data_IF_111775521876
#
_entry.id   IF_111775521876
#
_cell.length_a   1.000
_cell.length_b   1.000
_cell.length_c   1.000
_cell.angle_alpha   90.00
_cell.angle_beta   90.00
_cell.angle_gamma   90.00
#
_symmetry.space_group_name_H-M   'P 1'
#
loop_
_entity.id
_entity.type
_entity.pdbx_description
1 polymer ?
#
# COMPACT_ATOMS: atom_id res chain seq x y z
N UNK A 1 -3.71 -30.89 2.04
CA UNK A 1 -2.90 -30.02 1.79
C UNK A 1 -2.53 -29.35 0.21
N UNK A 2 -1.94 -30.15 -0.62
CA UNK A 2 -2.13 -29.94 -1.78
C UNK A 2 -3.06 -30.09 -2.61
N UNK A 3 -4.49 -29.96 -2.21
CA UNK A 3 -5.49 -29.48 -2.77
C UNK A 3 -6.06 -27.88 -2.63
N UNK A 4 -5.20 -27.00 -1.87
CA UNK A 4 -5.59 -25.84 -1.81
C UNK A 4 -4.22 -24.95 -2.04
N UNK A 5 -2.99 -25.40 -2.94
CA UNK A 5 -1.87 -24.86 -3.59
C UNK A 5 -2.51 -25.01 -4.55
N UNK A 6 -2.09 -23.59 -5.37
CA UNK A 6 -2.61 -23.61 -6.78
C UNK A 6 -0.80 -23.19 -7.13
N UNK A 7 0.03 -22.89 -6.75
CA UNK A 7 1.52 -22.75 -6.91
C UNK A 7 2.45 -22.43 -5.77
N UNK A 8 3.51 -22.60 -6.74
CA UNK A 8 4.74 -22.27 -5.82
C UNK A 8 5.91 -21.62 -6.97
N UNK A 9 6.17 -20.08 -6.56
CA UNK A 9 7.69 -20.06 -7.49
C UNK A 9 8.69 -19.16 -6.55
N UNK A 10 9.98 -20.07 -7.06
CA UNK A 10 10.99 -19.29 -6.49
C UNK A 10 11.22 -18.08 -7.37
N UNK A 11 11.66 -17.17 -6.93
CA UNK A 11 12.09 -15.72 -7.91
C UNK A 11 13.26 -15.54 -7.44
N UNK A 12 13.85 -15.64 -6.60
CA UNK A 12 15.36 -15.47 -6.67
C UNK A 12 15.85 -15.90 -4.90
N UNK A 13 16.78 -15.89 -4.90
CA UNK A 13 17.55 -16.80 -3.25
C UNK A 13 16.92 -15.66 -2.62
N UNK A 14 16.38 -14.75 -2.45
CA UNK A 14 15.47 -13.41 -1.29
C UNK A 14 13.86 -13.28 -1.40
N UNK A 15 13.49 -14.39 -2.57
CA UNK A 15 11.92 -14.00 -2.87
C UNK A 15 11.38 -15.03 -3.49
N UNK A 16 10.30 -15.47 -2.61
CA UNK A 16 9.18 -17.05 -3.17
C UNK A 16 8.17 -16.35 -2.97
N UNK A 17 7.10 -16.76 -3.99
CA UNK A 17 5.57 -16.91 -3.77
C UNK A 17 4.98 -17.87 -3.93
N UNK A 18 3.89 -18.15 -2.75
CA UNK A 18 3.21 -19.54 -2.61
C UNK A 18 1.54 -18.64 -2.94
N UNK A 19 1.33 -19.15 -4.32
CA UNK A 19 -0.31 -19.14 -4.15
C UNK A 19 -1.64 -19.78 -3.53
N UNK A 20 -2.46 -19.44 -2.63
CA UNK A 20 -3.44 -20.54 -1.99
C UNK A 20 -4.76 -20.32 -2.10
N UNK A 21 -5.32 -21.53 -2.11
CA UNK A 21 -7.34 -21.40 -1.87
C UNK A 21 -7.48 -21.13 -1.02
N UNK A 22 -8.07 -20.03 -0.37
CA UNK A 22 -8.63 -19.86 1.22
C UNK A 22 -10.24 -20.28 1.00
N UNK A 23 -10.63 -19.81 1.92
CA UNK A 23 -12.08 -19.97 2.35
C UNK A 23 -13.36 -19.27 1.16
N UNK A 24 -12.73 -18.04 1.18
CA UNK A 24 -13.77 -16.91 0.24
C UNK A 24 -12.58 -16.14 -0.61
N UNK A 25 -11.47 -15.84 -0.61
CA UNK A 25 -10.70 -15.12 -1.52
C UNK A 25 -9.37 -16.60 -1.01
N UNK A 26 -8.64 -16.40 -2.53
CA UNK A 26 -6.96 -16.90 -2.90
C UNK A 26 -6.28 -15.49 -2.07
N UNK A 27 -5.04 -16.21 -1.61
CA UNK A 27 -4.03 -15.43 -1.03
C UNK A 27 -3.13 -15.93 -1.92
N UNK A 28 -2.40 -14.78 -2.13
CA UNK A 28 -1.09 -14.61 -2.95
C UNK A 28 0.32 -14.03 -1.74
N UNK A 29 0.63 -15.18 -1.05
CA UNK A 29 1.45 -15.29 0.10
C UNK A 29 3.28 -14.13 -0.78
N UNK A 30 3.99 -13.56 -0.97
CA UNK A 30 5.45 -12.92 -1.57
C UNK A 30 5.96 -13.25 0.46
N UNK A 31 7.13 -14.36 0.06
CA UNK A 31 7.80 -14.19 0.84
C UNK A 31 9.17 -13.88 0.78
N UNK A 32 9.90 -12.75 1.64
CA UNK A 32 11.01 -12.15 1.18
C UNK A 32 11.94 -12.04 2.33
N UNK A 33 13.18 -11.77 1.80
CA UNK A 33 14.52 -11.28 2.99
C UNK A 33 15.06 -10.49 1.92
N UNK A 34 14.78 -9.18 2.46
CA UNK A 34 15.53 -7.92 2.48
C UNK A 34 17.02 -7.96 2.12
N UNK A 35 17.76 -6.92 1.25
CA UNK A 35 19.08 -6.70 1.55
C UNK A 35 19.19 -6.02 3.17
N UNK A 36 20.35 -6.29 3.54
CA UNK A 36 20.58 -5.52 5.39
C UNK A 36 20.82 -3.64 4.48
N UNK A 37 20.47 -2.91 5.83
CA UNK A 37 20.73 -1.45 5.72
C UNK A 37 22.02 -0.63 5.04
N UNK A 38 23.39 -1.41 5.21
CA UNK A 38 24.22 -1.33 4.67
C UNK A 38 24.71 -1.54 3.22
N UNK A 39 23.98 -1.92 2.57
CA UNK A 39 23.91 -2.49 1.55
C UNK A 39 24.01 -1.50 0.13
N UNK A 40 24.37 -1.56 -1.20
CA UNK A 40 24.55 -0.36 -1.94
C UNK A 40 22.92 0.28 -1.98
N UNK A 41 22.60 1.17 -2.41
CA UNK A 41 21.30 1.49 -3.05
C UNK A 41 20.90 1.15 -4.51
N UNK A 42 21.52 0.79 -5.12
CA UNK A 42 21.22 -0.36 -6.41
C UNK A 42 20.95 -1.67 -6.04
N UNK A 43 21.52 -2.44 -5.03
CA UNK A 43 20.85 -3.29 -4.64
C UNK A 43 19.84 -3.33 -4.33
N UNK A 44 19.48 -2.49 -3.42
CA UNK A 44 18.01 -1.93 -2.83
C UNK A 44 17.02 -1.84 -3.64
N UNK A 45 17.66 -1.21 -4.57
CA UNK A 45 16.23 -0.43 -5.76
C UNK A 45 15.77 -1.46 -7.06
N UNK A 46 17.29 -2.27 -6.93
CA UNK A 46 17.31 -3.54 -7.79
C UNK A 46 15.79 -4.76 -7.09
N UNK A 47 16.33 -4.53 -5.79
CA UNK A 47 15.19 -5.91 -4.62
C UNK A 47 13.62 -5.26 -4.89
N UNK A 48 13.87 -4.11 -4.62
CA UNK A 48 12.55 -3.82 -4.76
C UNK A 48 11.66 -3.74 -6.26
N UNK A 49 12.45 -3.42 -7.20
CA UNK A 49 12.09 -3.55 -8.64
C UNK A 49 11.18 -4.76 -8.88
N UNK A 50 12.16 -5.86 -8.45
CA UNK A 50 11.86 -7.19 -8.53
C UNK A 50 10.06 -7.57 -7.96
N UNK A 51 10.48 -7.39 -6.53
CA UNK A 51 9.28 -7.06 -5.51
C UNK A 51 7.96 -6.29 -6.40
N UNK A 52 8.08 -5.47 -7.11
CA UNK A 52 6.86 -4.64 -7.42
C UNK A 52 6.30 -5.54 -8.86
N UNK A 53 7.55 -6.16 -9.32
CA UNK A 53 7.58 -7.17 -10.61
C UNK A 53 6.06 -8.38 -10.30
N UNK A 54 7.15 -8.82 -8.85
CA UNK A 54 5.71 -9.68 -8.61
C UNK A 54 4.90 -9.59 -7.78
N UNK A 55 4.41 -8.79 -6.89
CA UNK A 55 3.15 -8.22 -6.36
C UNK A 55 2.23 -7.56 -7.68
N UNK A 56 2.74 -7.05 -8.49
CA UNK A 56 1.86 -6.54 -10.11
C UNK A 56 1.05 -7.57 -10.93
N UNK A 57 2.18 -8.66 -11.03
CA UNK A 57 2.17 -9.91 -11.66
C UNK A 57 0.82 -11.00 -10.80
N UNK A 58 0.85 -10.83 -9.04
CA UNK A 58 -0.24 -11.52 -8.46
C UNK A 58 -1.91 -10.98 -9.18
N UNK A 59 -2.71 -12.05 -8.78
CA UNK A 59 -4.07 -11.76 -9.35
C UNK A 59 -4.56 -10.34 -8.59
N UNK A 60 -5.27 -10.04 -9.54
CA UNK A 60 -5.84 -8.39 -8.62
C UNK A 60 -7.07 -8.95 -7.56
N UNK A 61 -7.71 -10.23 -7.66
CA UNK A 61 -8.37 -10.42 -6.63
C UNK A 61 -8.40 -11.07 -5.75
N UNK A 62 -7.13 -11.80 -6.04
CA UNK A 62 -5.99 -12.39 -4.50
C UNK A 62 -5.95 -11.32 -3.30
N UNK A 63 -6.22 -11.80 -2.57
CA UNK A 63 -5.06 -11.43 -1.11
C UNK A 63 -3.59 -11.55 -0.87
N UNK A 64 -3.22 -9.85 -0.87
CA UNK A 64 -1.67 -10.02 -1.09
C UNK A 64 -0.94 -9.99 -0.28
N UNK A 65 -0.33 -10.71 0.89
CA UNK A 65 0.39 -10.91 1.58
C UNK A 65 2.01 -11.03 1.71
N UNK A 66 3.10 -10.00 2.09
CA UNK A 66 4.06 -9.73 2.55
C UNK A 66 4.39 -10.18 3.64
N UNK A 67 5.35 -11.44 3.31
CA UNK A 67 5.86 -12.17 4.78
C UNK A 67 7.26 -12.19 4.91
N UNK A 68 8.58 -12.31 6.02
CA UNK A 68 9.22 -12.32 5.60
C UNK A 68 10.36 -11.50 6.77
N UNK A 69 11.13 -11.12 6.53
CA UNK A 69 12.81 -10.26 6.63
C UNK A 69 12.29 -9.14 5.86
N UNK A 70 12.10 -8.09 6.51
CA UNK A 70 12.26 -6.74 5.59
C UNK A 70 13.58 -5.87 6.28
N UNK A 71 14.83 -6.42 6.93
CA UNK A 71 15.30 -5.74 7.53
C UNK A 71 15.33 -4.40 7.55
N UNK A 72 14.11 -3.82 7.79
CA UNK A 72 13.05 -2.89 8.29
C UNK A 72 13.44 -2.45 9.44
N UNK A 73 13.27 -1.33 9.99
CA UNK A 73 12.37 -0.24 11.45
C UNK A 73 12.05 0.46 10.99
N UNK A 74 10.45 0.31 11.36
CA UNK A 74 9.66 1.22 11.06
C UNK A 74 9.28 1.83 12.64
N UNK A 75 9.36 3.18 12.59
CA UNK A 75 8.94 4.37 13.94
C UNK A 75 8.15 4.66 14.23
N UNK A 76 7.22 5.59 14.90
CA UNK A 76 6.18 5.89 15.33
C UNK A 76 4.95 6.99 14.73
N UNK A 77 6.09 7.74 13.92
CA UNK A 77 5.92 8.72 13.06
C UNK A 77 4.73 8.79 12.35
N UNK A 78 3.90 10.01 12.63
CA UNK A 78 2.34 10.62 12.53
C UNK A 78 2.31 10.59 10.64
N UNK A 79 3.02 10.87 9.97
CA UNK A 79 2.83 11.14 8.55
C UNK A 79 2.92 9.52 7.61
N UNK A 80 3.35 8.58 8.29
CA UNK A 80 3.18 7.37 7.79
C UNK A 80 2.05 6.48 7.83
N UNK A 81 1.05 7.23 8.93
CA UNK A 81 -0.56 6.47 8.71
C UNK A 81 -1.26 6.65 7.58
N UNK A 82 -2.02 6.14 7.08
CA UNK A 82 -2.47 5.29 8.13
C UNK A 82 -1.32 3.32 7.84
N UNK A 83 -0.46 3.83 6.76
CA UNK A 83 0.69 2.44 6.17
C UNK A 83 1.41 1.89 7.48
N UNK A 84 1.67 2.70 8.42
CA UNK A 84 2.49 2.01 10.04
C UNK A 84 1.44 1.98 10.86
N UNK A 85 1.68 1.40 11.68
CA UNK A 85 1.07 1.64 13.29
C UNK A 85 1.67 2.38 14.26
N UNK A 86 0.86 2.72 15.54
CA UNK A 86 1.33 3.26 15.86
C UNK A 86 2.20 2.57 17.48
N UNK A 87 1.99 0.86 17.27
CA UNK A 87 2.68 -0.03 18.35
C UNK A 87 3.99 -0.70 17.64
N UNK A 88 4.69 0.32 16.83
CA UNK A 88 6.41 -0.59 16.77
C UNK A 88 7.08 0.06 18.13
N UNK A 89 8.02 -0.47 17.85
CA UNK A 89 9.19 -0.95 18.70
C UNK A 89 10.19 0.59 18.53
N UNK A 90 10.27 1.07 17.55
CA UNK A 90 11.30 1.97 17.00
C UNK A 90 10.60 3.58 17.01
N UNK A 91 11.01 4.58 17.47
CA UNK A 91 10.82 6.02 17.67
C UNK A 91 10.93 6.37 15.78
N UNK A 92 11.95 5.62 14.97
CA UNK A 92 12.09 6.68 13.95
C UNK A 92 12.60 5.26 13.07
N UNK A 93 11.59 5.67 11.64
CA UNK A 93 12.06 5.00 10.72
C UNK A 93 13.43 4.74 10.04
N UNK A 94 14.17 3.67 9.75
CA UNK A 94 15.42 3.99 9.06
C UNK A 94 14.86 3.85 7.50
N UNK A 95 16.21 3.95 6.40
CA UNK A 95 15.81 3.91 4.98
C UNK A 95 15.21 2.77 4.71
N UNK A 96 15.76 1.24 4.85
CA UNK A 96 14.64 -0.08 4.30
C UNK A 96 13.27 0.21 4.94
N UNK A 97 13.25 0.82 6.13
CA UNK A 97 11.93 1.33 6.67
C UNK A 97 10.97 1.93 5.61
N UNK A 98 11.75 2.90 5.71
CA UNK A 98 11.21 4.50 4.44
C UNK A 98 10.91 3.94 2.93
N UNK A 99 11.47 2.63 2.37
CA UNK A 99 11.15 1.90 1.29
C UNK A 99 10.07 0.90 1.31
N UNK A 100 10.33 0.47 2.14
CA UNK A 100 8.94 -0.49 2.70
C UNK A 100 7.46 -0.04 3.11
N UNK A 101 7.69 1.22 3.57
CA UNK A 101 6.42 2.37 3.68
C UNK A 101 5.74 2.80 2.50
N UNK A 102 7.07 3.30 1.25
CA UNK A 102 6.44 3.85 0.40
C UNK A 102 6.27 2.91 -0.79
N UNK A 103 6.82 1.68 -0.57
CA UNK A 103 6.16 0.28 -1.07
C UNK A 103 5.08 0.05 -0.96
N UNK A 104 4.37 -0.11 0.13
CA UNK A 104 3.03 -0.30 0.96
C UNK A 104 1.89 0.42 0.81
N UNK A 105 2.77 2.00 0.82
CA UNK A 105 1.31 3.16 0.52
C UNK A 105 1.08 3.43 -1.14
N UNK A 106 2.10 3.04 -1.92
CA UNK A 106 1.77 3.27 -2.94
C UNK A 106 0.85 2.16 -3.79
N UNK A 107 0.48 0.84 -3.35
CA UNK A 107 -0.22 -0.33 -3.73
C UNK A 107 -1.33 -0.45 -2.31
N UNK A 108 -1.45 0.79 -1.74
CA UNK A 108 -2.33 0.49 -0.39
C UNK A 108 -2.41 -0.03 0.74
N UNK A 109 -1.10 -1.11 0.63
CA UNK A 109 -0.99 -2.22 1.72
C UNK A 109 -0.40 -1.14 3.28
N UNK A 110 -0.79 -1.93 4.37
CA UNK A 110 -0.45 -1.69 5.65
C UNK A 110 0.44 -2.83 6.22
N UNK A 111 1.33 -2.08 6.90
CA UNK A 111 2.41 -2.92 7.89
C UNK A 111 1.92 -3.39 9.09
N UNK A 112 0.86 -4.53 9.14
CA UNK A 112 0.04 -4.91 10.28
C UNK A 112 0.71 -5.51 11.06
N UNK A 113 2.28 -5.44 11.11
CA UNK A 113 3.13 -6.49 12.41
C UNK A 113 2.95 -5.16 13.37
N UNK A 114 2.77 -3.71 13.52
CA UNK A 114 3.00 -2.45 13.53
C UNK A 114 1.56 -2.12 14.24
N UNK A 115 0.39 -2.82 15.03
CA UNK A 115 -0.61 -2.22 15.13
C UNK A 115 -0.87 -2.80 16.45
N UNK A 116 -0.26 -3.96 16.71
CA UNK A 116 -0.70 -4.60 18.08
C UNK A 116 -0.43 -4.10 19.32
N UNK A 117 -0.69 -3.98 20.65
CA UNK A 117 -0.11 -3.31 21.97
C UNK A 117 0.15 -4.88 21.99
N UNK A 118 1.99 -4.74 22.09
CA UNK A 118 2.33 -5.62 22.74
C UNK A 118 3.62 -5.25 23.79
N UNK A 119 3.82 -6.31 24.86
CA UNK A 119 5.40 -5.91 25.80
C UNK A 119 6.12 -6.11 24.70
N UNK A 120 7.53 -5.29 25.01
CA UNK A 120 8.43 -4.97 23.90
C UNK A 120 9.54 -6.17 23.65
N UNK A 121 9.28 -7.14 24.32
CA UNK A 121 9.87 -8.18 24.66
C UNK A 121 8.97 -9.26 23.67
N UNK A 122 8.11 -8.99 23.14
CA UNK A 122 7.19 -9.64 22.24
C UNK A 122 7.23 -9.11 20.68
N UNK A 123 7.63 -7.68 20.65
CA UNK A 123 7.73 -6.81 19.38
C UNK A 123 8.97 -7.56 18.51
N UNK A 124 10.12 -7.30 19.49
CA UNK A 124 11.25 -7.76 18.45
C UNK A 124 11.22 -8.70 18.30
N UNK A 125 11.80 -9.23 17.42
CA UNK A 125 11.78 -10.96 16.33
C UNK A 125 13.57 -11.34 16.47
N UNK A 126 14.38 -10.42 16.92
CA UNK A 126 15.68 -11.06 17.39
C UNK A 126 16.03 -10.26 18.69
N UNK A 127 17.39 -10.77 19.14
CA UNK A 127 18.59 -10.23 19.52
C UNK A 127 18.97 -8.21 19.55
N UNK A 128 18.84 -8.63 17.95
CA UNK A 128 19.26 -6.93 17.24
C UNK A 128 18.97 -6.31 16.58
N UNK A 129 18.59 -5.30 16.44
CA UNK A 129 17.60 -4.92 15.96
C UNK A 129 16.50 -4.88 14.98
N UNK A 130 16.44 -6.18 13.82
CA UNK A 130 16.07 -5.95 12.68
C UNK A 130 14.23 -7.12 12.87
N UNK A 131 13.56 -6.56 11.90
CA UNK A 131 12.39 -7.20 12.32
C UNK A 131 11.17 -7.98 10.93
N UNK A 132 11.18 -9.30 11.42
CA UNK A 132 10.46 -9.80 10.60
C UNK A 132 8.98 -9.13 10.59
N UNK A 133 8.76 -8.71 9.26
CA UNK A 133 7.26 -7.68 9.36
C UNK A 133 6.35 -8.62 8.33
N UNK A 134 4.87 -8.14 8.56
CA UNK A 134 4.04 -8.32 7.97
C UNK A 134 3.17 -7.42 7.25
N UNK A 135 3.36 -7.06 6.04
CA UNK A 135 2.65 -6.34 5.51
C UNK A 135 1.55 -6.95 4.52
N UNK A 136 0.18 -6.35 4.66
CA UNK A 136 -0.73 -7.30 3.77
C UNK A 136 -1.63 -5.81 3.18
N UNK A 137 -2.50 -6.43 2.19
CA UNK A 137 -3.59 -5.76 0.95
C UNK A 137 -4.43 -4.57 2.50
N UNK A 138 -4.84 -3.69 2.23
CA UNK A 138 -5.56 -2.53 3.30
C UNK A 138 -6.75 -3.08 3.16
N UNK A 139 -7.50 -3.68 2.32
CA UNK A 139 -8.54 -3.87 2.00
C UNK A 139 -8.95 -5.37 3.16
N UNK A 140 -7.79 -5.80 3.23
CA UNK A 140 -8.30 -7.23 4.23
C UNK A 140 -7.16 -6.94 5.90
N UNK A 141 -6.96 -5.47 6.16
CA UNK A 141 -6.08 -5.28 7.19
C UNK A 141 -6.92 -5.87 8.11
N UNK A 142 -8.03 -5.89 8.17
CA UNK A 142 -9.11 -6.50 9.73
C UNK A 142 -8.80 -7.88 9.89
N UNK A 143 -8.84 -8.73 8.78
CA UNK A 143 -8.24 -10.16 8.55
C UNK A 143 -7.43 -10.36 9.61
N UNK A 144 -6.52 -9.91 9.53
CA UNK A 144 -5.06 -9.94 10.83
C UNK A 144 -5.88 -9.38 11.81
N UNK A 145 -5.76 -10.84 12.71
CA UNK A 145 -6.31 -10.48 14.32
C UNK A 145 -5.31 -10.23 15.13
N UNK A 146 -4.21 -11.27 14.73
CA UNK A 146 -2.69 -10.90 15.96
C UNK A 146 -1.34 -11.26 14.94
N UNK A 147 -0.42 -10.88 15.08
CA UNK A 147 0.81 -11.18 15.04
C UNK A 147 1.81 -11.32 16.60
N UNK A 148 2.41 -12.22 16.98
CA UNK A 148 3.17 -12.81 17.27
C UNK A 148 4.37 -13.26 17.15
N UNK A 149 5.60 -12.79 18.19
CA UNK A 149 7.35 -12.93 17.86
C UNK A 149 6.96 -14.46 19.23
N UNK A 150 7.57 -15.61 18.77
CA UNK A 150 7.40 -16.85 19.70
C UNK A 150 8.85 -17.48 19.85
N UNK A 151 9.16 -16.93 20.95
CA UNK A 151 10.57 -16.32 21.99
C UNK A 151 10.78 -17.79 22.12
N UNK A 152 10.23 -18.80 22.60
CA UNK A 152 10.40 -20.19 23.50
C UNK A 152 10.47 -21.45 22.36
N UNK A 153 10.27 -20.90 21.14
CA UNK A 153 10.47 -21.96 19.99
C UNK A 153 11.99 -21.77 19.59
N UNK A 154 12.81 -23.21 19.69
CA UNK A 154 14.28 -23.27 19.02
C UNK A 154 13.83 -23.34 17.63
N UNK A 155 14.56 -22.44 16.52
CA UNK A 155 14.55 -22.86 15.50
C UNK A 155 16.05 -23.00 15.00
N UNK A 156 16.68 -23.07 15.90
CA UNK A 156 17.99 -23.15 15.35
C UNK A 156 18.90 -22.24 14.80
N UNK A 157 17.96 -20.81 14.65
CA UNK A 157 18.42 -19.66 14.31
C UNK A 157 18.38 -18.11 15.00
N UNK A 158 19.39 -17.35 15.29
CA UNK A 158 19.61 -16.21 15.68
C UNK A 158 17.96 -15.31 15.52
N UNK A 159 17.14 -15.55 14.86
CA UNK A 159 15.97 -15.19 14.52
C UNK A 159 14.76 -15.21 15.45
N UNK A 160 13.74 -15.05 15.84
CA UNK A 160 12.50 -15.76 16.87
C UNK A 160 11.55 -16.12 15.86
N UNK A 161 11.07 -17.03 16.01
CA UNK A 161 9.71 -17.37 14.86
C UNK A 161 8.49 -16.56 14.85
N UNK A 162 7.89 -15.44 14.13
CA UNK A 162 6.89 -14.56 13.76
C UNK A 162 5.64 -15.56 13.59
N UNK A 163 4.30 -15.65 14.31
CA UNK A 163 2.94 -16.43 13.80
C UNK A 163 2.03 -15.04 13.43
N UNK A 164 1.38 -15.33 12.78
CA UNK A 164 0.04 -14.50 12.20
C UNK A 164 -0.67 -15.50 12.33
N UNK A 165 -2.07 -14.54 13.09
CA UNK A 165 -3.17 -15.09 13.37
C UNK A 165 -4.05 -14.38 12.12
N UNK A 166 -5.04 -15.29 11.02
CA UNK A 166 -5.64 -14.55 10.20
C UNK A 166 -7.01 -15.24 10.18
N UNK A 167 -7.91 -14.26 10.03
CA UNK A 167 -9.35 -14.98 9.57
C UNK A 167 -9.99 -14.25 8.99
N UNK A 168 -9.89 -14.77 7.62
CA UNK A 168 -10.35 -14.74 6.27
C UNK A 168 -12.03 -14.49 6.58
N UNK A 169 -11.95 -12.77 6.21
CA UNK A 169 -13.63 -12.26 6.75
C UNK A 169 -14.03 -11.93 4.94
N UNK A 170 -15.14 -11.77 4.59
CA UNK A 170 -15.67 -11.13 3.73
C UNK A 170 -15.49 -9.28 4.34
N UNK A 171 -14.74 -8.94 3.70
CA UNK A 171 -14.54 -7.06 3.49
C UNK A 171 -15.98 -6.52 3.89
N UNK A 172 -16.68 -5.81 5.09
CA UNK A 172 -17.65 -4.84 5.02
C UNK A 172 -16.98 -3.87 4.87
N UNK A 173 -15.53 -3.05 4.01
CA UNK A 173 -15.15 -1.96 3.91
C UNK A 173 -15.54 -1.58 2.65
N UNK A 174 -17.28 -1.28 2.26
CA UNK A 174 -16.64 -0.59 0.90
C UNK A 174 -16.42 0.46 1.03
N UNK A 175 -15.38 0.61 -0.46
CA UNK A 175 -13.99 1.61 -0.37
C UNK A 175 -15.03 3.38 -0.93
N UNK A 176 -15.27 3.97 0.24
CA UNK A 176 -15.80 5.27 0.11
C UNK A 176 -15.41 5.92 -1.20
N UNK A 177 -13.60 5.42 -1.72
CA UNK A 177 -13.03 6.42 -1.96
C UNK A 177 -13.64 6.65 -3.89
N UNK A 178 -14.68 5.63 -4.10
CA UNK A 178 -15.98 6.26 -5.22
C UNK A 178 -16.59 7.20 -4.84
N UNK A 179 -16.68 7.75 -3.77
CA UNK A 179 -17.94 9.04 -3.89
C UNK A 179 -17.73 9.77 -3.86
N UNK A 180 -16.49 10.80 -4.35
CA UNK A 180 -15.67 11.97 -4.71
C UNK A 180 -15.19 12.45 -6.21
N UNK A 181 -15.82 11.27 -6.72
CA UNK A 181 -15.95 11.69 -8.34
C UNK A 181 -16.97 12.81 -8.30
N UNK A 182 -17.19 14.11 -8.85
CA UNK A 182 -18.26 15.02 -9.36
C UNK A 182 -18.83 13.49 -10.28
N UNK A 183 -20.04 14.33 -10.18
CA UNK A 183 -21.09 13.52 -11.38
C UNK A 183 -20.44 13.86 -12.69
N UNK A 184 -20.42 12.99 -13.17
CA UNK A 184 -19.94 13.33 -14.67
C UNK A 184 -20.95 14.44 -15.06
N UNK A 185 -20.46 15.46 -16.23
CA UNK A 185 -21.16 16.25 -17.09
C UNK A 185 -22.05 15.45 -17.93
N UNK A 186 -23.22 16.16 -18.02
CA UNK A 186 -24.11 15.44 -18.86
C UNK A 186 -23.80 15.97 -20.04
N UNK A 187 -22.95 15.72 -21.00
CA UNK A 187 -22.61 15.90 -22.19
C UNK A 187 -23.71 16.08 -23.47
N UNK A 188 -24.90 14.77 -23.32
CA UNK A 188 -25.89 14.84 -23.93
C UNK A 188 -26.62 15.71 -24.36
N UNK A 189 -26.92 16.81 -23.42
CA UNK A 189 -27.15 18.13 -23.16
C UNK A 189 -26.62 18.68 -24.40
N UNK A 190 -25.69 18.70 -24.85
CA UNK A 190 -25.00 19.67 -25.47
C UNK A 190 -25.37 19.38 -27.16
N UNK A 191 -26.37 17.92 -27.21
CA UNK A 191 -26.59 17.74 -28.73
C UNK A 191 -27.78 19.12 -29.07
N UNK A 192 -28.38 19.63 -27.69
CA UNK A 192 -28.92 20.55 -28.16
C UNK A 192 -28.46 22.25 -28.45
N UNK A 193 -28.97 22.67 -29.25
CA UNK A 193 -27.95 23.76 -30.27
C UNK A 193 -28.41 25.34 -29.74
N UNK A 194 -29.43 25.11 -28.57
CA UNK A 194 -29.60 26.00 -28.01
C UNK A 194 -28.80 26.33 -26.73
N UNK A 195 -28.59 24.74 -25.80
CA UNK A 195 -27.66 24.38 -24.62
C UNK A 195 -26.19 24.56 -24.71
N UNK A 196 -26.07 24.42 -26.21
CA UNK A 196 -24.69 24.73 -26.83
C UNK A 196 -24.31 25.53 -26.90
N UNK A 197 -24.86 26.61 -27.49
CA UNK A 197 -25.04 28.13 -27.39
C UNK A 197 -24.68 28.96 -26.27
N UNK A 198 -25.65 28.83 -25.13
CA UNK A 198 -25.56 29.14 -23.82
C UNK A 198 -24.38 28.91 -23.16
N UNK A 199 -23.83 27.80 -23.26
CA UNK A 199 -22.91 27.10 -22.18
C UNK A 199 -21.80 27.34 -23.04
N UNK A 200 -21.01 28.03 -24.37
CA UNK A 200 -20.55 28.44 -24.99
C UNK A 200 -20.00 29.68 -24.57
N UNK A 201 -21.46 30.80 -24.49
CA UNK A 201 -21.76 31.92 -24.37
C UNK A 201 -20.79 32.34 -22.76
N UNK A 202 -21.64 31.46 -21.33
CA UNK A 202 -21.07 31.23 -20.32
C UNK A 202 -19.35 31.16 -19.84
N UNK A 203 -19.00 29.79 -20.94
CA UNK A 203 -17.74 29.64 -21.28
C UNK A 203 -16.60 30.94 -21.19
N UNK A 204 -16.90 31.37 -22.24
CA UNK A 204 -16.37 32.24 -22.85
C UNK A 204 -16.21 33.89 -22.22
N UNK A 205 -17.59 34.05 -21.79
CA UNK A 205 -17.63 35.21 -20.12
C UNK A 205 -16.33 34.54 -18.92
N UNK A 206 -16.47 33.45 -18.87
CA UNK A 206 -16.13 33.54 -17.64
C UNK A 206 -14.35 32.17 -17.24
N UNK A 207 -14.00 32.70 -18.79
CA UNK A 207 -12.59 32.04 -19.24
C UNK A 207 -11.36 33.31 -18.96
N UNK A 208 -10.08 33.11 -17.84
CA UNK A 208 -9.29 34.00 -17.98
C UNK A 208 -8.71 33.99 -19.21
N UNK A 209 -8.87 35.69 -19.29
CA UNK A 209 -7.85 36.07 -20.38
C UNK A 209 -6.04 35.81 -20.62
N UNK A 210 -5.62 35.48 -21.41
CA UNK A 210 -4.19 35.19 -21.70
C UNK A 210 -3.19 35.69 -20.89
N UNK A 211 -3.21 37.17 -20.57
CA UNK A 211 -2.54 38.21 -19.43
C UNK A 211 -2.93 37.35 -18.30
N UNK A 212 -3.81 36.98 -17.95
CA UNK A 212 -4.13 36.66 -16.36
C UNK A 212 -3.45 35.34 -16.01
N UNK A 213 -3.71 34.47 -16.98
CA UNK A 213 -3.02 33.08 -17.55
C UNK A 213 -1.29 33.51 -17.31
N UNK A 214 -0.97 34.47 -18.09
CA UNK A 214 0.56 34.39 -18.05
C UNK A 214 1.13 34.50 -16.38
N UNK A 215 0.31 35.56 -15.76
CA UNK A 215 0.58 36.03 -14.64
C UNK A 215 0.36 35.37 -12.96
N UNK A 216 -0.57 33.95 -13.66
CA UNK A 216 -0.62 33.40 -12.67
C UNK A 216 0.30 32.15 -12.70
N UNK A 217 0.29 31.54 -11.49
CA UNK A 217 0.75 30.07 -11.09
C UNK A 217 0.48 28.83 -11.88
N UNK A 218 1.32 28.08 -12.55
CA UNK A 218 0.16 26.80 -13.35
C UNK A 218 -0.71 26.60 -12.60
N UNK A 219 -0.40 26.07 -10.87
CA UNK A 219 -1.68 25.34 -10.45
C UNK A 219 -3.12 26.02 -10.13
N UNK A 220 -3.01 27.75 -9.86
CA UNK A 220 -3.43 28.72 -10.19
C UNK A 220 -4.34 28.76 -11.49
N UNK A 221 -3.31 28.86 -12.36
CA UNK A 221 -4.49 29.46 -13.79
C UNK A 221 -5.39 28.08 -14.10
N UNK A 222 -4.77 26.81 -13.73
CA UNK A 222 -5.24 25.45 -13.79
C UNK A 222 -6.65 25.15 -13.32
N UNK A 223 -6.45 25.38 -12.01
CA UNK A 223 -7.88 26.09 -11.06
C UNK A 223 -8.93 26.89 -10.92
N UNK A 224 -8.58 28.09 -11.79
CA UNK A 224 -9.63 29.01 -12.72
C UNK A 224 -10.07 28.36 -13.64
N UNK A 225 -9.35 27.38 -14.93
CA UNK A 225 -9.83 27.15 -15.99
C UNK A 225 -10.69 26.19 -15.65
N UNK A 226 -10.70 25.31 -14.65
CA UNK A 226 -11.32 24.30 -13.85
C UNK A 226 -12.62 24.60 -13.58
N UNK A 227 -12.77 25.93 -12.50
CA UNK A 227 -13.91 26.46 -12.24
C UNK A 227 -14.60 27.30 -13.06
N UNK A 228 -13.89 27.88 -14.09
CA UNK A 228 -15.02 28.03 -15.36
C UNK A 228 -15.68 27.14 -16.08
N UNK A 229 -15.14 25.76 -16.65
CA UNK A 229 -15.68 24.79 -16.72
C UNK A 229 -16.59 24.31 -16.11
N UNK A 230 -16.80 24.35 -14.93
CA UNK A 230 -17.56 23.88 -14.15
C UNK A 230 -18.80 24.31 -13.72
N UNK A 231 -18.76 26.07 -13.62
CA UNK A 231 -19.51 27.36 -13.22
C UNK A 231 -20.70 27.09 -14.88
N UNK A 232 -20.14 27.34 -15.95
CA UNK A 232 -21.09 27.18 -17.20
C UNK A 232 -22.03 26.23 -17.62
#
# INVERSE_FOLDING_TARGET
MQDRVFGFTAISERMCKLRIRGRFFNYSIINVHCPHEEKSDDEKEAFYATLEEVYDGCPRQDVKVIIGDMNARFGREEMYRPTIGPESLHSVTNDNGQRCIDFAASRGMVVRSTYFPRKDIHKATWTSPDQRNLTIDGRFFSDVTHVRTFRGANIDSDHYLVGVDMRSKLSTVFNQRRSRRAPPFNTACLQSGNVAHSYAQQLEANLPGEEELGAASLEDGWSRIRSAIGSA
#
